data_IF_688137787746
#
_entry.id   IF_688137787746
#
_cell.length_a   1.000
_cell.length_b   1.000
_cell.length_c   1.000
_cell.angle_alpha   90.00
_cell.angle_beta   90.00
_cell.angle_gamma   90.00
#
_symmetry.space_group_name_H-M   'P 1'
#
loop_
_entity.id
_entity.type
_entity.pdbx_description
1 polymer ?
#
# COMPACT_ATOMS: atom_id res chain seq x y z
N UNK A 1 -0.25 -9.20 -14.19
CA UNK A 1 -0.50 -8.22 -12.81
C UNK A 1 0.55 -7.66 -13.04
N UNK A 2 0.78 -5.94 -13.02
CA UNK A 2 2.11 -5.39 -12.54
C UNK A 2 2.32 -5.41 -10.64
N UNK A 3 3.55 -4.73 -10.43
CA UNK A 3 4.10 -4.88 -8.85
C UNK A 3 2.59 -4.14 -8.00
N UNK A 4 2.29 -3.13 -8.56
CA UNK A 4 1.55 -1.99 -8.08
C UNK A 4 0.49 -2.82 -7.60
N UNK A 5 -0.02 -3.69 -8.45
CA UNK A 5 -1.15 -4.58 -7.95
C UNK A 5 -1.34 -5.29 -7.23
N UNK A 6 0.11 -6.19 -7.36
CA UNK A 6 0.35 -7.07 -6.08
C UNK A 6 0.38 -6.37 -4.49
N UNK A 7 1.33 -5.33 -4.39
CA UNK A 7 1.26 -4.62 -3.34
C UNK A 7 -0.47 -4.40 -2.93
N UNK A 8 -1.16 -3.70 -3.52
CA UNK A 8 -2.38 -3.60 -3.15
C UNK A 8 -3.43 -4.80 -2.68
N UNK A 9 -3.11 -5.57 -3.47
CA UNK A 9 -3.64 -7.17 -3.09
C UNK A 9 -3.34 -7.12 -1.18
N UNK A 10 -1.57 -6.97 -1.53
CA UNK A 10 -1.50 -7.39 -0.09
C UNK A 10 -1.62 -6.59 1.10
N UNK A 11 -1.90 -5.42 0.72
CA UNK A 11 -2.39 -4.43 1.45
C UNK A 11 -4.17 -4.81 2.00
N UNK A 12 -5.08 -5.36 1.10
CA UNK A 12 -6.18 -5.43 1.08
C UNK A 12 -6.18 -6.59 2.09
N UNK A 13 -5.54 -7.13 1.66
CA UNK A 13 -5.35 -9.07 2.45
C UNK A 13 -5.07 -8.38 3.89
N UNK A 14 -4.43 -7.58 3.95
CA UNK A 14 -3.86 -7.62 5.27
C UNK A 14 -4.87 -6.48 6.18
N UNK A 15 -5.74 -5.88 5.55
CA UNK A 15 -6.68 -4.96 6.35
C UNK A 15 -7.67 -6.20 7.06
N UNK A 16 -7.91 -7.01 5.91
CA UNK A 16 -9.12 -7.99 6.27
C UNK A 16 -8.81 -9.17 6.64
N UNK A 17 -7.35 -9.07 7.24
CA UNK A 17 -6.74 -9.81 8.73
C UNK A 17 -7.00 -9.05 9.61
N UNK A 18 -6.50 -8.05 9.73
CA UNK A 18 -6.95 -7.13 10.86
C UNK A 18 -8.47 -7.30 11.07
N UNK A 19 -9.62 -7.18 10.13
CA UNK A 19 -10.69 -7.86 10.38
C UNK A 19 -11.20 -8.33 11.38
N UNK A 20 -10.26 -9.93 11.51
CA UNK A 20 -10.72 -10.83 12.03
C UNK A 20 -9.31 -10.60 13.08
N UNK A 21 -8.94 -10.25 12.95
CA UNK A 21 -7.69 -10.09 14.41
C UNK A 21 -8.21 -10.20 15.56
N UNK A 22 -8.06 -11.49 16.47
CA UNK A 22 -8.28 -11.94 18.23
C UNK A 22 -8.34 -10.61 18.96
N UNK A 23 -7.31 -10.46 19.06
CA UNK A 23 -6.11 -9.12 19.60
C UNK A 23 -6.32 -7.89 19.26
N UNK A 24 -6.12 -6.20 20.24
CA UNK A 24 -5.95 -5.35 19.51
C UNK A 24 -4.22 -5.46 18.97
N UNK A 25 -3.66 -6.24 19.50
CA UNK A 25 -1.74 -6.21 18.84
C UNK A 25 -2.08 -7.24 17.82
N UNK A 26 -2.69 -7.82 17.65
CA UNK A 26 -2.47 -8.68 16.49
C UNK A 26 -3.26 -7.65 15.29
N UNK A 27 -4.34 -6.84 15.83
CA UNK A 27 -4.96 -6.60 14.34
C UNK A 27 -4.10 -5.06 14.45
N UNK A 28 -3.39 -4.22 15.11
CA UNK A 28 -2.07 -3.65 14.86
C UNK A 28 -1.42 -3.59 14.07
N UNK A 29 -0.56 -4.62 14.19
CA UNK A 29 0.05 -5.63 13.55
C UNK A 29 -0.15 -5.28 12.32
N UNK A 30 -0.98 -6.18 12.07
CA UNK A 30 -1.54 -6.44 10.81
C UNK A 30 -1.80 -4.83 10.14
N UNK A 31 -2.67 -3.65 10.78
CA UNK A 31 -2.91 -2.57 9.94
C UNK A 31 -1.83 -1.68 9.38
N UNK A 32 -0.45 -1.72 10.38
CA UNK A 32 1.17 -1.88 9.71
C UNK A 32 1.39 -2.35 8.69
N UNK A 33 1.68 -3.53 8.31
CA UNK A 33 1.46 -4.29 7.60
C UNK A 33 1.05 -3.84 6.09
N UNK A 34 -0.04 -3.54 6.59
CA UNK A 34 -1.30 -3.16 5.51
C UNK A 34 -0.72 -1.75 4.87
N UNK A 35 -0.11 -0.83 5.57
CA UNK A 35 0.42 0.62 5.78
C UNK A 35 1.37 0.26 5.05
N UNK A 36 2.36 -0.77 5.32
CA UNK A 36 3.94 -0.82 4.08
C UNK A 36 3.19 -0.96 3.53
N UNK A 37 2.53 -2.06 2.84
CA UNK A 37 2.34 -2.73 1.56
C UNK A 37 1.89 -1.07 0.85
N UNK A 38 0.90 -0.59 1.14
CA UNK A 38 0.42 0.24 0.77
C UNK A 38 1.23 1.65 0.09
N UNK A 39 2.39 1.93 0.77
CA UNK A 39 3.42 2.86 0.99
C UNK A 39 4.21 2.62 -0.66
N UNK A 40 4.33 0.95 -0.65
CA UNK A 40 5.49 0.31 -0.93
C UNK A 40 4.74 0.42 -2.85
N UNK A 41 3.16 0.20 -2.76
CA UNK A 41 2.47 0.55 -3.81
C UNK A 41 2.57 1.97 -4.44
N UNK A 42 2.59 3.06 -3.57
CA UNK A 42 2.31 4.06 -3.76
C UNK A 42 4.02 4.50 -4.86
N UNK A 43 5.23 4.13 -3.61
CA UNK A 43 6.16 4.35 -4.23
C UNK A 43 6.57 3.53 -5.72
N UNK A 44 5.93 2.51 -5.86
CA UNK A 44 6.37 1.81 -7.44
C UNK A 44 5.56 2.30 -7.78
N UNK A 45 4.23 2.80 -7.89
CA UNK A 45 3.34 3.65 -8.88
C UNK A 45 4.22 5.40 -8.96
N UNK A 46 4.83 5.77 -8.75
CA UNK A 46 5.32 7.26 -8.53
C UNK A 46 6.72 6.20 -9.87
N UNK A 47 7.56 5.39 -9.49
CA UNK A 47 8.70 4.87 -9.82
C UNK A 47 8.02 4.92 -11.66
N UNK A 48 6.78 4.31 -11.68
CA UNK A 48 6.74 3.86 -13.02
C UNK A 48 5.74 4.70 -13.62
N UNK A 49 5.95 5.97 -13.18
CA UNK A 49 5.03 7.05 -14.23
C UNK A 49 6.10 8.59 -14.25
N UNK A 50 7.59 7.89 -14.10
CA UNK A 50 8.53 8.49 -13.99
C UNK A 50 8.48 9.96 -13.65
N UNK A 51 10.09 10.94 -13.45
CA UNK A 51 10.12 12.02 -13.24
C UNK A 51 9.47 13.40 -13.68
N UNK A 52 9.25 12.80 -15.37
CA UNK A 52 8.35 14.31 -15.66
C UNK A 52 7.05 14.68 -15.40
N UNK A 53 6.35 12.92 -15.02
CA UNK A 53 4.89 13.70 -14.94
C UNK A 53 4.85 14.36 -13.13
N UNK A 54 5.96 13.64 -12.08
CA UNK A 54 5.27 13.63 -11.33
C UNK A 54 5.48 15.45 -10.91
N UNK A 55 6.57 16.30 -11.30
CA UNK A 55 6.29 17.86 -10.62
C UNK A 55 5.27 18.36 -11.43
N UNK A 56 4.85 17.56 -12.37
CA UNK A 56 3.54 18.26 -13.27
C UNK A 56 2.03 18.37 -11.88
N UNK A 57 2.11 16.72 -11.60
CA UNK A 57 0.75 15.99 -10.73
C UNK A 57 0.97 17.29 -9.10
N UNK A 58 2.06 17.26 -8.78
CA UNK A 58 2.67 17.99 -7.57
C UNK A 58 1.72 19.33 -7.88
N UNK A 59 2.05 19.92 -8.55
CA UNK A 59 2.25 21.67 -8.93
C UNK A 59 0.82 21.70 -9.34
N UNK A 60 -0.17 20.86 -9.73
CA UNK A 60 -1.22 20.80 -9.96
C UNK A 60 -2.17 20.96 -8.34
#
# INVERSE_FOLDING_TARGET
MSKTDQFWQYANEAVLSACYAKTDDDRQGLLELARTWTQAALLERASLVGDENTAEIVVA
#
